data_IF_079898280002
#
_entry.id   IF_079898280002
#
_cell.length_a   1.000
_cell.length_b   1.000
_cell.length_c   1.000
_cell.angle_alpha   90.00
_cell.angle_beta   90.00
_cell.angle_gamma   90.00
#
_symmetry.space_group_name_H-M   'P 1'
#
loop_
_entity.id
_entity.type
_entity.pdbx_description
1 polymer ?
#
# COMPACT_ATOMS: atom_id res chain seq x y z
N UNK A 1 -10.25 -19.72 7.58
CA UNK A 1 -8.57 -18.65 6.98
C UNK A 1 -8.09 -18.30 8.30
N UNK A 2 -6.67 -18.31 8.38
CA UNK A 2 -5.83 -17.71 9.30
C UNK A 2 -6.25 -16.28 9.46
N UNK A 3 -6.11 -15.76 10.47
CA UNK A 3 -6.33 -13.91 10.90
C UNK A 3 -5.42 -13.42 10.07
N UNK A 4 -3.98 -13.76 10.24
CA UNK A 4 -3.08 -13.17 8.92
C UNK A 4 -3.46 -13.16 7.70
N UNK A 5 -4.54 -14.29 7.20
CA UNK A 5 -4.62 -14.47 5.93
C UNK A 5 -5.86 -13.56 5.50
N UNK A 6 -6.89 -13.27 6.77
CA UNK A 6 -7.95 -12.74 6.66
C UNK A 6 -7.53 -10.95 6.56
N UNK A 7 -6.55 -11.02 7.52
CA UNK A 7 -6.30 -9.23 7.73
C UNK A 7 -5.55 -8.80 6.08
N UNK A 8 -4.78 -9.77 5.95
CA UNK A 8 -4.10 -9.50 4.46
C UNK A 8 -5.32 -9.38 3.41
N UNK A 9 -6.27 -10.09 2.97
CA UNK A 9 -7.06 -9.86 2.11
C UNK A 9 -7.52 -8.47 2.31
N UNK A 10 -8.55 -8.24 3.25
CA UNK A 10 -9.16 -6.86 3.42
C UNK A 10 -8.01 -5.64 3.57
N UNK A 11 -6.99 -5.94 4.12
CA UNK A 11 -6.16 -4.83 3.91
C UNK A 11 -5.19 -4.35 2.10
N UNK A 12 -5.47 -5.36 1.65
CA UNK A 12 -5.37 -5.50 -0.02
C UNK A 12 -6.72 -5.00 -0.81
N UNK A 13 -7.75 -5.25 0.14
CA UNK A 13 -8.59 -4.20 -0.85
C UNK A 13 -9.54 -3.31 -0.54
N UNK A 14 -8.96 -2.60 1.26
CA UNK A 14 -8.94 -1.48 1.46
C UNK A 14 -8.15 -0.17 0.94
N UNK A 15 -6.62 -1.17 1.17
CA UNK A 15 -5.48 0.10 0.57
C UNK A 15 -5.59 0.24 -1.10
N UNK A 16 -6.04 -0.79 -1.51
CA UNK A 16 -5.84 -1.12 -3.00
C UNK A 16 -6.66 -0.24 -3.29
N UNK A 17 -8.24 -0.32 -2.98
CA UNK A 17 -9.32 0.60 -3.55
C UNK A 17 -8.62 2.08 -3.21
N UNK A 18 -8.11 2.72 -2.10
CA UNK A 18 -7.74 3.46 -1.99
C UNK A 18 -6.45 4.46 -3.08
N UNK A 19 -5.30 3.77 -2.95
CA UNK A 19 -4.52 3.40 -3.73
C UNK A 19 -5.05 3.80 -5.65
N UNK A 20 -6.30 3.43 -5.96
CA UNK A 20 -6.48 3.73 -7.27
C UNK A 20 -7.42 4.87 -6.96
N UNK A 21 -8.43 5.20 -5.95
CA UNK A 21 -9.25 6.49 -5.60
C UNK A 21 -8.03 7.63 -5.81
N UNK A 22 -6.48 7.31 -4.39
CA UNK A 22 -5.69 8.35 -5.10
C UNK A 22 -5.39 8.94 -6.32
N UNK A 23 -5.02 7.73 -7.27
CA UNK A 23 -4.61 8.10 -8.71
C UNK A 23 -5.67 8.68 -9.40
N UNK A 24 -6.80 8.11 -9.31
CA UNK A 24 -7.41 8.39 -10.08
C UNK A 24 -7.79 10.29 -9.84
N UNK A 25 -7.71 10.61 -8.76
CA UNK A 25 -8.03 12.16 -8.13
C UNK A 25 -7.61 13.17 -8.70
N UNK A 26 -6.27 12.15 -8.48
CA UNK A 26 -5.03 13.35 -8.94
C UNK A 26 -4.47 13.56 -10.15
N UNK A 27 -5.02 12.62 -11.25
CA UNK A 27 -5.03 12.92 -12.25
C UNK A 27 -6.09 13.70 -13.38
N UNK A 28 -7.28 13.92 -12.49
CA UNK A 28 -8.71 14.15 -13.23
C UNK A 28 -8.45 16.03 -13.17
N UNK A 29 -7.54 16.54 -13.29
CA UNK A 29 -7.67 18.17 -13.32
C UNK A 29 -6.22 18.53 -13.41
N UNK A 30 -5.76 17.89 -14.80
CA UNK A 30 -4.55 18.15 -15.20
C UNK A 30 -3.50 17.71 -14.35
N UNK A 31 -3.52 17.29 -13.42
CA UNK A 31 -2.08 16.40 -12.82
C UNK A 31 -1.59 17.07 -11.87
N UNK A 32 -0.20 17.28 -11.86
CA UNK A 32 1.02 17.33 -10.90
C UNK A 32 0.66 18.70 -10.86
N UNK A 33 0.93 19.73 -11.52
CA UNK A 33 0.90 20.67 -11.63
C UNK A 33 0.01 21.38 -11.19
N UNK A 34 -1.18 21.19 -11.34
CA UNK A 34 -2.34 22.29 -10.80
C UNK A 34 -3.01 21.52 -9.96
N UNK A 35 -3.16 20.18 -9.08
CA UNK A 35 -3.20 19.46 -8.02
C UNK A 35 -3.14 20.09 -7.18
N UNK A 36 -2.24 21.33 -6.41
CA UNK A 36 -2.67 21.65 -5.39
C UNK A 36 -3.37 23.05 -5.58
N UNK A 37 -3.85 23.46 -6.35
CA UNK A 37 -4.17 24.78 -6.80
C UNK A 37 -5.68 24.35 -6.69
N UNK A 38 -6.00 23.21 -6.06
CA UNK A 38 -7.49 22.90 -6.37
C UNK A 38 -7.76 22.46 -5.10
N UNK A 39 -8.07 23.36 -3.64
CA UNK A 39 -8.95 22.54 -2.84
C UNK A 39 -9.88 21.52 -2.93
N UNK A 40 -10.24 21.58 -3.66
CA UNK A 40 -11.10 20.17 -3.33
C UNK A 40 -10.22 19.04 -3.86
N UNK A 41 -9.56 18.58 -4.87
CA UNK A 41 -8.88 17.61 -5.18
C UNK A 41 -7.99 17.16 -3.75
N UNK A 42 -7.68 17.84 -3.21
CA UNK A 42 -6.54 18.28 -1.93
C UNK A 42 -7.37 17.21 -0.92
N UNK A 43 -8.47 18.12 -0.95
CA UNK A 43 -9.56 17.63 0.13
C UNK A 43 -9.78 16.21 -0.30
N UNK A 44 -10.82 15.91 -1.34
CA UNK A 44 -11.01 14.92 -1.57
C UNK A 44 -10.43 13.53 -1.26
N UNK A 45 -8.45 13.76 -1.83
CA UNK A 45 -7.77 12.54 -1.11
C UNK A 45 -7.48 12.21 0.18
N UNK A 46 -7.53 13.65 0.89
CA UNK A 46 -7.32 13.75 2.21
C UNK A 46 -8.76 12.36 2.96
N UNK A 47 -9.93 12.97 2.36
CA UNK A 47 -10.96 11.90 3.15
C UNK A 47 -10.69 10.74 2.88
N UNK A 48 -9.89 10.23 1.40
CA UNK A 48 -10.06 8.52 0.56
C UNK A 48 -8.82 8.17 1.76
N UNK A 49 -7.48 9.26 2.21
CA UNK A 49 -6.49 8.75 3.22
C UNK A 49 -7.09 8.56 4.61
N UNK A 50 -8.40 9.59 4.97
CA UNK A 50 -8.73 9.19 6.54
C UNK A 50 -9.57 8.04 6.01
N UNK A 51 -10.49 7.95 5.59
CA UNK A 51 -11.63 6.28 5.57
C UNK A 51 -10.68 5.27 5.30
N UNK A 52 -9.95 5.42 4.11
CA UNK A 52 -8.94 4.11 4.33
C UNK A 52 -8.38 3.89 5.49
N UNK A 53 -8.04 4.75 6.76
CA UNK A 53 -7.78 4.24 7.71
C UNK A 53 -8.30 4.09 9.13
N UNK A 54 -9.88 4.62 8.95
CA UNK A 54 -11.14 4.19 9.73
C UNK A 54 -11.63 2.95 9.55
N UNK A 55 -11.27 2.87 8.10
CA UNK A 55 -11.78 1.32 7.53
C UNK A 55 -10.75 0.23 8.07
N UNK A 56 -9.54 0.37 7.71
CA UNK A 56 -8.35 -0.35 8.94
C UNK A 56 -8.63 -0.64 10.05
N UNK A 57 -8.84 0.40 10.57
CA UNK A 57 -8.70 0.15 11.90
C UNK A 57 -10.22 -0.64 12.49
N UNK A 58 -11.31 -0.74 12.14
CA UNK A 58 -12.45 -1.23 12.25
C UNK A 58 -12.20 -2.79 11.80
N UNK A 59 -11.43 -2.84 10.47
CA UNK A 59 -11.18 -4.23 10.25
C UNK A 59 -10.20 -4.54 11.10
N UNK A 60 -9.37 -4.26 12.06
CA UNK A 60 -8.31 -4.61 13.03
C UNK A 60 -9.03 -5.05 14.54
N UNK A 61 -10.29 -3.94 14.61
CA UNK A 61 -11.09 -4.33 15.73
C UNK A 61 -11.88 -5.67 15.80
N UNK A 62 -12.63 -5.87 14.41
CA UNK A 62 -13.61 -6.87 14.25
C UNK A 62 -12.75 -8.20 13.51
N UNK A 63 -11.14 -8.21 13.37
CA UNK A 63 -10.91 -9.50 13.29
C UNK A 63 -10.23 -10.15 14.68
N UNK A 64 -10.42 -9.37 15.30
CA UNK A 64 -9.12 -9.31 16.64
C UNK A 64 -9.98 -10.96 17.76
N UNK A 65 -9.74 -12.04 17.67
CA UNK A 65 -10.34 -13.61 18.20
C UNK A 65 -9.05 -13.64 19.17
N UNK A 66 -10.01 -14.56 20.26
CA UNK A 66 -9.82 -14.77 21.85
C UNK A 66 -8.56 -15.87 21.44
N UNK A 67 -7.24 -15.77 21.98
CA UNK A 67 -6.08 -16.78 22.09
C UNK A 67 -7.14 -18.10 23.16
N UNK A 68 -7.02 -19.22 22.03
CA UNK A 68 -7.87 -20.37 22.52
C UNK A 68 -6.27 -21.36 21.98
N UNK A 69 -5.63 -22.04 22.95
CA UNK A 69 -4.74 -22.90 23.24
C UNK A 69 -4.29 -23.87 21.79
N UNK A 70 -4.71 -24.04 21.01
CA UNK A 70 -4.15 -24.81 19.87
C UNK A 70 -3.40 -23.72 18.86
N UNK A 71 -2.46 -22.44 19.54
CA UNK A 71 -1.94 -21.02 18.91
C UNK A 71 -0.42 -21.58 18.36
N UNK A 72 -0.23 -22.19 19.20
CA UNK A 72 1.75 -22.17 19.24
C UNK A 72 2.09 -22.21 17.91
N UNK A 73 1.51 -23.34 17.06
CA UNK A 73 2.85 -23.90 16.01
C UNK A 73 1.88 -22.91 14.94
N UNK A 74 0.56 -22.53 14.72
CA UNK A 74 0.42 -21.68 13.92
C UNK A 74 0.88 -20.22 14.17
N UNK A 75 1.39 -19.42 15.64
CA UNK A 75 2.13 -18.37 15.63
C UNK A 75 3.22 -18.49 14.98
N UNK A 76 4.08 -19.22 14.91
CA UNK A 76 5.47 -19.63 14.76
C UNK A 76 5.48 -19.44 12.99
N UNK A 77 4.36 -19.73 12.35
CA UNK A 77 4.53 -19.91 11.43
C UNK A 77 3.79 -18.47 10.10
N UNK A 78 3.02 -17.72 11.38
CA UNK A 78 1.98 -16.29 10.78
C UNK A 78 2.94 -15.77 11.45
N UNK A 79 4.07 -15.86 12.04
CA UNK A 79 4.79 -14.75 12.41
C UNK A 79 6.33 -15.15 11.35
N UNK A 80 6.57 -15.94 11.19
CA UNK A 80 7.52 -16.33 9.93
C UNK A 80 7.24 -15.43 8.45
N UNK A 81 5.91 -15.98 7.79
CA UNK A 81 5.27 -15.32 7.05
C UNK A 81 5.28 -13.46 7.25
N UNK A 82 4.58 -13.23 8.44
CA UNK A 82 4.54 -11.58 8.85
C UNK A 82 6.39 -10.92 7.75
N UNK A 83 7.04 -11.38 9.17
CA UNK A 83 8.44 -11.44 8.63
C UNK A 83 9.13 -11.16 7.72
N UNK A 84 8.71 -12.01 7.05
CA UNK A 84 9.33 -12.17 5.39
C UNK A 84 8.61 -11.57 4.48
N UNK A 85 7.03 -10.89 4.54
CA UNK A 85 5.85 -10.13 3.99
C UNK A 85 6.89 -8.64 4.55
N UNK A 86 7.04 -8.59 5.68
CA UNK A 86 7.75 -6.88 5.80
C UNK A 86 8.76 -6.61 4.91
N UNK A 87 9.69 -7.37 4.99
CA UNK A 87 11.38 -7.48 4.58
C UNK A 87 10.78 -7.37 2.46
N UNK A 88 9.88 -8.06 1.98
CA UNK A 88 9.05 -8.03 0.76
C UNK A 88 8.81 -6.22 0.14
N UNK A 89 7.81 -6.03 1.25
CA UNK A 89 6.88 -5.11 1.46
C UNK A 89 8.11 -3.40 1.58
N UNK A 90 9.16 -3.68 2.07
CA UNK A 90 9.94 -2.64 2.26
C UNK A 90 10.90 -2.83 1.19
N UNK A 91 11.72 -3.92 0.29
CA UNK A 91 12.55 -3.89 -0.88
C UNK A 91 11.49 -2.82 -1.90
N UNK A 92 10.10 -3.55 -2.42
CA UNK A 92 8.78 -3.64 -2.79
C UNK A 92 8.94 -2.07 -3.00
N UNK A 93 8.66 -1.22 -1.94
CA UNK A 93 8.75 -0.14 -1.99
C UNK A 93 9.79 0.87 -2.25
N UNK A 94 10.82 0.67 -2.10
CA UNK A 94 12.04 0.84 -2.43
C UNK A 94 12.49 1.02 -3.60
N UNK A 95 11.98 -0.07 -4.05
CA UNK A 95 12.27 0.18 -5.68
C UNK A 95 11.39 1.05 -6.17
N UNK A 96 9.83 1.03 -6.02
CA UNK A 96 8.79 1.77 -6.53
C UNK A 96 9.34 3.29 -6.08
N UNK A 97 10.05 3.59 -4.99
CA UNK A 97 10.31 5.47 -5.01
C UNK A 97 11.65 5.13 -5.49
N UNK A 98 12.38 4.55 -5.97
CA UNK A 98 13.89 4.48 -6.64
C UNK A 98 13.28 5.24 -8.11
N UNK A 99 12.50 4.13 -8.83
CA UNK A 99 12.14 3.97 -9.51
C UNK A 99 11.49 5.43 -10.46
N UNK A 100 10.49 5.58 -10.03
CA UNK A 100 9.50 6.95 -10.22
C UNK A 100 10.22 8.26 -9.54
N UNK A 101 11.45 8.41 -8.46
CA UNK A 101 12.57 9.77 -8.95
C UNK A 101 12.76 9.89 -10.06
N UNK A 102 13.57 8.79 -10.22
CA UNK A 102 14.46 8.63 -11.77
C UNK A 102 13.31 9.14 -13.03
N UNK A 103 12.76 8.29 -13.34
CA UNK A 103 11.13 8.82 -13.87
C UNK A 103 11.19 10.13 -13.86
N UNK A 104 11.25 10.95 -12.99
CA UNK A 104 10.34 12.23 -12.70
C UNK A 104 11.80 13.16 -12.86
N UNK A 105 12.91 13.08 -12.73
CA UNK A 105 14.28 13.26 -12.85
C UNK A 105 14.29 13.58 -14.10
N UNK A 106 14.57 12.14 -15.30
CA UNK A 106 14.65 12.17 -16.11
C UNK A 106 13.52 12.41 -17.50
N UNK A 107 11.97 13.03 -16.91
CA UNK A 107 10.58 13.38 -17.51
C UNK A 107 11.07 15.05 -17.36
N UNK A 108 10.98 15.34 -16.23
CA UNK A 108 11.57 17.38 -15.80
C UNK A 108 12.37 17.19 -16.38
N UNK A 109 13.41 16.68 -15.84
CA UNK A 109 15.08 17.41 -16.29
C UNK A 109 15.62 17.25 -17.45
N UNK A 110 15.37 15.98 -17.63
CA UNK A 110 16.00 15.34 -19.23
C UNK A 110 15.25 15.62 -20.42
N UNK A 111 14.10 15.37 -20.42
CA UNK A 111 12.68 15.61 -21.83
C UNK A 111 12.27 17.03 -21.90
N UNK A 112 12.03 17.54 -20.48
CA UNK A 112 11.53 18.76 -20.54
C UNK A 112 12.06 20.10 -20.81
N UNK A 113 13.16 19.45 -19.86
CA UNK A 113 14.54 20.62 -19.72
C UNK A 113 13.98 21.85 -18.72
N UNK A 114 13.23 21.57 -18.12
CA UNK A 114 12.52 22.05 -16.75
C UNK A 114 13.09 22.06 -15.74
N UNK A 115 13.49 23.19 -14.68
CA UNK A 115 14.53 23.49 -13.68
C UNK A 115 13.20 22.89 -12.44
N UNK A 116 12.09 22.97 -12.68
CA UNK A 116 11.24 22.23 -11.77
C UNK A 116 10.48 21.43 -11.32
N UNK A 117 10.36 20.53 -10.49
CA UNK A 117 9.38 19.59 -10.46
C UNK A 117 8.10 19.77 -9.47
N UNK A 118 7.05 19.80 -9.82
CA UNK A 118 5.62 20.14 -9.32
C UNK A 118 5.24 19.40 -7.98
N UNK A 119 5.39 20.19 -7.42
CA UNK A 119 5.26 19.96 -5.61
C UNK A 119 4.07 18.60 -5.80
N UNK A 120 3.41 18.64 -6.89
CA UNK A 120 1.91 17.56 -6.75
C UNK A 120 2.48 16.28 -6.74
N UNK A 121 3.90 16.18 -7.59
CA UNK A 121 4.05 14.81 -7.40
C UNK A 121 5.00 14.29 -6.38
N UNK A 122 5.20 15.32 -5.18
CA UNK A 122 6.02 14.87 -3.66
C UNK A 122 4.70 14.48 -3.55
N UNK A 123 4.01 15.30 -3.46
CA UNK A 123 2.55 14.73 -2.45
C UNK A 123 1.76 13.87 -2.97
N UNK A 124 2.15 13.52 -4.10
CA UNK A 124 1.46 11.79 -4.79
C UNK A 124 2.51 10.95 -4.14
N UNK A 125 3.64 10.83 -4.55
CA UNK A 125 4.50 9.81 -3.80
C UNK A 125 4.46 9.98 -1.99
N UNK A 126 4.34 10.65 -1.64
CA UNK A 126 4.37 10.59 -0.05
C UNK A 126 2.86 9.77 0.90
N UNK A 127 1.61 9.77 -0.19
CA UNK A 127 0.44 8.91 -0.31
C UNK A 127 0.72 7.60 -0.53
N UNK A 128 1.22 7.51 -2.18
CA UNK A 128 1.33 6.41 -2.42
C UNK A 128 2.08 5.30 -2.20
N UNK A 129 3.20 6.08 -1.26
CA UNK A 129 4.01 5.25 -0.67
C UNK A 129 3.59 4.80 0.64
N UNK A 130 2.39 5.27 1.20
CA UNK A 130 1.82 4.69 1.89
C UNK A 130 1.45 3.44 2.03
N UNK A 131 0.42 3.71 0.90
CA UNK A 131 -0.63 2.64 0.44
C UNK A 131 -0.14 1.35 -0.26
N UNK A 132 1.59 1.70 -1.04
CA UNK A 132 2.04 0.12 -1.49
C UNK A 132 2.41 -0.66 -0.50
N UNK A 133 3.27 0.17 0.72
CA UNK A 133 3.61 -0.36 1.65
C UNK A 133 2.83 -1.56 2.61
N UNK A 134 1.41 -1.13 2.34
CA UNK A 134 0.59 -2.04 2.85
C UNK A 134 -0.32 -2.83 2.21
N UNK A 135 -0.44 -2.57 0.60
CA UNK A 135 -0.84 -3.39 -0.71
C UNK A 135 0.78 -4.32 -0.82
N UNK A 136 1.86 -3.76 -0.91
CA UNK A 136 2.72 -4.54 -0.74
C UNK A 136 3.08 -5.74 0.08
N UNK A 137 2.93 -5.16 1.53
CA UNK A 137 3.18 -6.57 2.22
C UNK A 137 2.07 -7.56 2.02
N UNK A 138 0.49 -7.22 1.97
CA UNK A 138 -0.92 -7.91 1.97
C UNK A 138 -0.65 -8.82 0.80
N UNK A 139 -0.30 -8.53 -0.18
CA UNK A 139 0.00 -9.56 -1.34
C UNK A 139 1.66 -10.59 -1.10
N UNK A 140 2.05 -9.90 -0.51
CA UNK A 140 3.56 -10.80 -0.31
C UNK A 140 2.81 -11.86 0.96
N UNK A 141 1.93 -11.71 1.73
CA UNK A 141 1.60 -12.76 2.59
C UNK A 141 0.48 -13.40 2.12
N UNK A 142 -0.11 -13.02 1.05
CA UNK A 142 -1.15 -13.90 0.49
C UNK A 142 -0.47 -15.15 -0.12
N UNK A 143 0.75 -14.57 -0.99
CA UNK A 143 1.47 -14.95 -1.83
C UNK A 143 2.48 -16.42 -1.14
N UNK A 144 2.95 -15.68 -0.09
CA UNK A 144 3.81 -17.04 0.99
C UNK A 144 2.66 -17.93 1.93
N UNK A 145 1.54 -17.58 2.01
CA UNK A 145 0.61 -18.64 2.06
C UNK A 145 -0.20 -19.41 1.46
N UNK A 146 -0.41 -19.05 0.26
CA UNK A 146 -0.24 -20.01 -1.26
C UNK A 146 0.35 -21.39 -1.52
N UNK A 147 1.88 -20.15 -1.69
CA UNK A 147 3.06 -21.55 -1.58
C UNK A 147 3.43 -22.46 -0.90
N UNK A 148 3.40 -22.43 0.70
CA UNK A 148 3.06 -22.93 1.87
C UNK A 148 2.28 -23.80 1.93
N UNK A 149 0.96 -23.74 1.56
CA UNK A 149 0.02 -24.22 1.88
C UNK A 149 -0.11 -25.42 0.67
N UNK A 150 0.98 -25.40 -0.31
CA UNK A 150 0.81 -25.96 -1.82
C UNK A 150 1.80 -27.33 -1.58
N UNK A 151 2.53 -27.21 -0.54
CA UNK A 151 3.55 -28.02 0.07
C UNK A 151 3.52 -28.74 0.90
N UNK A 152 2.34 -28.71 1.69
CA UNK A 152 1.91 -29.94 2.65
C UNK A 152 0.82 -30.99 1.91
N UNK A 153 0.47 -30.41 0.89
CA UNK A 153 -0.28 -32.11 0.02
C UNK A 153 0.89 -33.25 -0.90
N UNK A 154 1.88 -33.71 -0.12
CA UNK A 154 2.66 -34.48 -1.06
C UNK A 154 2.91 -35.43 0.05
#
# INVERSE_FOLDING_TARGET
MTQLKKRAVWGLFIWGTALIAAYAIFFLGGGPRTFLDNDTRVTLTRTVFTAGFVSYFLMLIFTRTPSSGKTLEKDERDEFISKRAYTTGFFSLMIYVFIICLALYAYYKVYLHDVDLPVGWVWLLGITTYFLGFVSHAIATLVLYARMSGHGES
#
